data_IF_527725753033
#
_entry.id   IF_527725753033
#
_cell.length_a   1.000
_cell.length_b   1.000
_cell.length_c   1.000
_cell.angle_alpha   90.00
_cell.angle_beta   90.00
_cell.angle_gamma   90.00
#
_symmetry.space_group_name_H-M   'P 1'
#
loop_
_entity.id
_entity.type
_entity.pdbx_description
1 polymer ?
#
# COMPACT_ATOMS: atom_id res chain seq x y z
N UNK A 1 22.38 13.25 4.98
CA UNK A 1 21.00 13.38 3.97
C UNK A 1 21.05 13.50 2.67
N UNK A 2 20.86 12.26 2.17
CA UNK A 2 20.80 11.73 1.18
C UNK A 2 20.04 13.17 -0.21
N UNK A 3 20.36 13.94 -0.95
CA UNK A 3 19.42 14.22 -1.75
C UNK A 3 18.28 13.58 -2.62
N UNK A 4 17.08 14.25 -3.25
CA UNK A 4 16.61 13.55 -4.21
C UNK A 4 17.31 12.52 -5.44
N UNK A 5 18.03 13.21 -5.81
CA UNK A 5 18.58 12.80 -6.95
C UNK A 5 20.11 11.90 -6.61
N UNK A 6 20.17 11.37 -5.03
CA UNK A 6 20.77 10.28 -5.34
C UNK A 6 20.51 8.55 -5.70
N UNK A 7 20.91 7.84 -5.76
CA UNK A 7 21.03 6.83 -6.78
C UNK A 7 20.37 5.45 -4.88
N UNK A 8 19.44 4.97 -5.12
CA UNK A 8 18.47 4.45 -4.24
C UNK A 8 18.60 2.94 -4.32
N UNK A 9 19.36 2.78 -5.63
CA UNK A 9 18.88 0.56 -6.22
C UNK A 9 19.33 -0.27 -5.22
N UNK A 10 20.75 0.12 -4.33
CA UNK A 10 21.01 -0.80 -3.55
C UNK A 10 21.28 -0.81 -1.82
N UNK A 11 19.92 -0.11 -1.66
CA UNK A 11 19.91 0.42 -0.03
C UNK A 11 19.15 0.03 1.00
N UNK A 12 18.16 -0.18 -0.01
CA UNK A 12 16.69 -0.36 1.44
C UNK A 12 15.68 -1.64 0.41
N UNK A 13 15.32 -2.23 1.57
CA UNK A 13 14.22 -3.74 1.21
C UNK A 13 13.03 -2.62 0.38
N UNK A 14 13.15 -3.60 -1.05
CA UNK A 14 11.60 -3.21 -1.61
C UNK A 14 10.61 -4.04 -1.41
N UNK A 15 9.58 -2.77 -0.51
CA UNK A 15 8.25 -3.52 0.19
C UNK A 15 7.45 -4.20 -0.66
N UNK A 16 7.46 -3.05 -2.24
CA UNK A 16 6.31 -3.47 -3.14
C UNK A 16 6.92 -4.94 -3.93
N UNK A 17 8.04 -5.34 -4.18
CA UNK A 17 8.51 -6.62 -4.59
C UNK A 17 8.38 -7.67 -3.80
N UNK A 18 8.57 -7.70 -2.71
CA UNK A 18 8.32 -8.68 -1.61
C UNK A 18 6.58 -8.97 -1.91
N UNK A 19 5.94 -8.19 -1.64
CA UNK A 19 4.24 -8.28 -1.37
C UNK A 19 4.24 -8.51 -3.04
N UNK A 20 4.65 -8.64 -4.01
CA UNK A 20 4.48 -8.88 -5.62
C UNK A 20 4.81 -10.20 -5.66
N UNK A 21 6.21 -11.07 -5.10
CA UNK A 21 6.27 -12.22 -4.88
C UNK A 21 5.78 -13.04 -3.87
N UNK A 22 5.08 -12.38 -2.72
CA UNK A 22 4.10 -12.94 -1.74
C UNK A 22 3.12 -13.67 -2.10
N UNK A 23 2.05 -12.86 -3.47
CA UNK A 23 1.36 -12.66 -3.98
C UNK A 23 1.22 -13.82 -5.06
N UNK A 24 2.61 -14.23 -5.77
CA UNK A 24 2.64 -15.14 -6.78
C UNK A 24 2.79 -16.29 -6.54
N UNK A 25 3.81 -16.95 -5.45
CA UNK A 25 4.33 -17.77 -4.84
C UNK A 25 3.35 -18.54 -3.37
N UNK A 26 2.67 -17.20 -2.68
CA UNK A 26 2.15 -17.80 -1.29
C UNK A 26 0.80 -16.60 -1.20
N UNK A 27 -0.19 -16.81 -2.01
CA UNK A 27 -1.20 -15.76 -1.92
C UNK A 27 -1.84 -16.01 -0.37
N UNK A 28 -1.86 -17.16 -0.03
CA UNK A 28 -2.65 -17.46 1.43
C UNK A 28 -1.73 -16.86 2.59
N UNK A 29 -0.64 -16.18 2.20
CA UNK A 29 0.39 -15.83 3.86
C UNK A 29 -0.78 -14.15 3.97
N UNK A 30 -0.50 -14.27 5.62
CA UNK A 30 -1.58 -12.83 6.14
C UNK A 30 -1.09 -11.75 6.42
N UNK A 31 0.09 -11.86 5.76
CA UNK A 31 1.72 -10.75 5.90
C UNK A 31 2.25 -10.27 4.47
N UNK A 32 1.22 -9.92 3.89
CA UNK A 32 1.02 -9.72 2.90
C UNK A 32 1.27 -7.91 3.23
N UNK A 33 1.86 -6.78 3.57
CA UNK A 33 1.95 -5.79 3.88
C UNK A 33 2.62 -4.81 3.29
N UNK A 34 2.34 -3.74 3.23
CA UNK A 34 3.09 -2.51 2.59
C UNK A 34 3.37 -1.12 3.10
N UNK A 35 4.14 -1.42 3.97
CA UNK A 35 4.05 0.14 5.01
C UNK A 35 4.77 1.38 4.25
N UNK A 36 4.00 2.45 4.82
CA UNK A 36 4.42 3.47 4.26
C UNK A 36 5.30 4.64 5.57
N UNK A 37 4.88 4.06 6.97
CA UNK A 37 5.11 4.66 8.45
C UNK A 37 6.45 4.09 8.51
N UNK A 38 7.22 5.29 8.47
CA UNK A 38 8.93 4.80 9.34
C UNK A 38 9.33 5.22 9.85
N UNK A 39 8.59 5.42 11.46
CA UNK A 39 9.41 6.02 12.87
C UNK A 39 10.82 6.72 12.55
N UNK A 40 11.95 6.32 12.16
CA UNK A 40 13.11 6.83 11.97
C UNK A 40 12.79 7.83 10.89
N UNK A 41 12.31 7.95 10.30
CA UNK A 41 12.35 9.05 9.02
C UNK A 41 11.54 9.63 8.95
N UNK A 42 10.62 9.98 9.82
CA UNK A 42 9.34 10.49 9.97
C UNK A 42 9.88 12.25 10.49
N UNK A 43 10.70 12.74 10.98
CA UNK A 43 11.51 13.54 10.93
C UNK A 43 12.11 14.48 9.65
N UNK A 44 12.49 13.44 8.61
CA UNK A 44 12.82 13.88 7.34
C UNK A 44 11.72 13.65 6.78
N UNK A 45 10.94 13.91 6.49
CA UNK A 45 9.62 13.89 5.83
C UNK A 45 8.91 15.35 5.78
N UNK A 46 8.36 15.96 4.66
CA UNK A 46 7.98 17.16 4.97
C UNK A 46 6.54 16.85 6.02
N UNK A 47 5.60 15.92 5.61
CA UNK A 47 4.53 15.61 6.28
C UNK A 47 4.60 14.09 6.71
N UNK A 48 3.96 13.48 7.75
CA UNK A 48 3.73 12.50 7.59
C UNK A 48 2.87 11.52 7.00
N UNK A 49 2.77 10.17 6.15
CA UNK A 49 2.19 9.68 5.24
C UNK A 49 1.19 9.24 5.96
N UNK A 50 -0.28 10.40 5.32
CA UNK A 50 -1.77 9.84 5.81
C UNK A 50 -2.41 8.12 5.51
N UNK A 51 -1.15 7.42 4.64
CA UNK A 51 -1.74 6.00 4.16
C UNK A 51 -0.47 5.46 5.03
N UNK A 52 -0.89 5.04 5.69
CA UNK A 52 0.12 4.11 6.96
C UNK A 52 0.45 2.86 6.04
N UNK A 53 -0.52 1.91 5.99
CA UNK A 53 -0.62 0.72 5.54
C UNK A 53 -1.54 0.04 5.03
N UNK A 54 -0.88 -0.83 3.84
CA UNK A 54 -2.25 -1.71 3.04
C UNK A 54 -1.83 -3.20 3.32
N UNK A 55 -2.51 -3.80 3.86
CA UNK A 55 -2.77 -5.10 4.15
C UNK A 55 -3.45 -5.80 2.88
N UNK A 56 -3.00 -7.06 2.43
CA UNK A 56 -3.19 -7.70 1.04
C UNK A 56 -4.00 -8.88 2.01
N UNK A 57 -4.80 -9.61 1.62
CA UNK A 57 -5.49 -10.98 1.94
C UNK A 57 -5.86 -11.71 0.71
N UNK A 58 -5.98 -12.89 0.65
CA UNK A 58 -6.31 -13.85 -0.75
C UNK A 58 -7.94 -14.36 -0.02
N UNK A 59 -8.97 -13.78 -0.22
CA UNK A 59 -10.41 -14.77 0.71
C UNK A 59 -10.66 -15.59 -0.69
N UNK A 60 -10.49 -15.98 -1.82
CA UNK A 60 -11.18 -17.45 -2.90
C UNK A 60 -9.91 -17.42 -3.77
N UNK A 61 -9.56 -18.82 -4.52
CA UNK A 61 -8.86 -18.86 -5.19
C UNK A 61 -9.54 -17.91 -6.58
N UNK A 62 -7.99 -16.79 -6.58
CA UNK A 62 -7.43 -15.87 -7.42
C UNK A 62 -8.92 -14.92 -7.50
N UNK A 63 -9.14 -14.41 -6.03
CA UNK A 63 -9.97 -13.29 -5.45
C UNK A 63 -8.67 -12.82 -4.46
N UNK A 64 -8.20 -11.67 -5.02
CA UNK A 64 -7.47 -10.63 -3.74
C UNK A 64 -8.35 -9.80 -3.13
N UNK A 65 -7.88 -9.12 -1.76
CA UNK A 65 -8.73 -8.38 -1.21
C UNK A 65 -7.46 -7.42 -0.62
N UNK A 66 -7.73 -6.23 -1.26
CA UNK A 66 -7.02 -5.02 0.00
C UNK A 66 -7.70 -4.26 0.74
N UNK A 67 -7.07 -4.43 1.90
CA UNK A 67 -7.08 -3.34 2.93
C UNK A 67 -6.32 -2.33 3.23
N UNK A 68 -7.01 -0.55 2.97
CA UNK A 68 -5.91 0.49 3.23
C UNK A 68 -6.14 0.77 4.65
N UNK A 69 -5.39 1.33 5.45
CA UNK A 69 -5.53 1.72 6.56
C UNK A 69 -4.97 3.51 6.62
N UNK A 70 -5.87 4.04 7.13
CA UNK A 70 -5.57 5.80 6.92
C UNK A 70 -5.37 6.15 7.78
N UNK A 71 -4.61 7.41 8.43
CA UNK A 71 -4.43 8.07 9.88
C UNK A 71 -4.90 9.20 9.00
N UNK A 72 -6.33 9.45 9.95
CA UNK A 72 -7.19 10.53 9.37
C UNK A 72 -6.18 12.02 10.45
N UNK A 73 -5.00 12.29 10.29
CA UNK A 73 -5.21 13.97 10.64
C UNK A 73 -6.24 14.88 10.40
N UNK A 74 -6.36 14.85 9.48
CA UNK A 74 -6.93 15.96 8.65
C UNK A 74 -8.07 15.59 7.55
N UNK A 75 -9.57 15.26 7.82
CA UNK A 75 -10.43 15.46 6.64
C UNK A 75 -10.94 16.77 6.58
N UNK A 76 -9.73 16.95 5.48
CA UNK A 76 -10.09 18.23 4.37
C UNK A 76 -10.83 17.77 3.11
N UNK A 77 -12.14 17.30 3.15
CA UNK A 77 -13.52 17.71 2.70
C UNK A 77 -14.02 15.94 1.36
N UNK A 78 -14.79 15.74 1.03
CA UNK A 78 -15.14 14.44 0.44
C UNK A 78 -14.57 14.46 -0.70
N UNK A 79 -13.72 15.64 -1.60
CA UNK A 79 -13.23 15.40 -2.34
C UNK A 79 -11.60 14.03 -2.28
N UNK A 80 -11.03 14.87 -1.20
CA UNK A 80 -9.38 13.99 -0.99
C UNK A 80 -10.04 12.52 -0.52
N UNK A 81 -10.58 12.29 0.36
CA UNK A 81 -11.59 10.70 0.24
C UNK A 81 -11.94 10.04 -0.61
N UNK A 82 -12.31 10.63 -1.81
CA UNK A 82 -12.93 9.89 -2.85
C UNK A 82 -11.96 10.00 -3.94
N UNK A 83 -10.85 10.55 -4.05
CA UNK A 83 -9.43 10.86 -4.77
C UNK A 83 -8.84 9.57 -3.96
N UNK A 84 -8.86 9.34 -2.80
CA UNK A 84 -7.59 8.31 -2.04
C UNK A 84 -8.40 6.80 -2.36
N UNK A 85 -9.56 6.68 -2.54
CA UNK A 85 -10.55 5.96 -2.77
C UNK A 85 -9.75 5.04 -4.19
N UNK A 86 -10.25 6.39 -5.11
CA UNK A 86 -9.65 5.92 -6.19
C UNK A 86 -8.29 5.50 -6.81
N UNK A 87 -7.42 6.00 -5.99
CA UNK A 87 -6.26 6.12 -6.13
C UNK A 87 -5.41 4.51 -5.65
N UNK A 88 -6.20 4.59 -4.39
CA UNK A 88 -5.88 2.75 -3.63
C UNK A 88 -6.19 1.75 -4.71
N UNK A 89 -7.84 2.18 -5.14
CA UNK A 89 -8.59 1.37 -6.17
C UNK A 89 -7.97 0.87 -7.20
N UNK A 90 -7.06 1.97 -7.79
CA UNK A 90 -6.37 1.90 -9.29
C UNK A 90 -4.82 1.55 -8.61
N UNK A 91 -4.27 1.30 -7.25
CA UNK A 91 -3.58 0.58 -7.10
C UNK A 91 -3.52 -0.77 -6.90
N UNK A 92 -4.41 -1.38 -6.24
CA UNK A 92 -5.15 -2.78 -6.03
C UNK A 92 -5.44 -3.84 -7.61
N UNK A 93 -5.75 -2.50 -8.47
CA UNK A 93 -6.24 -2.77 -9.99
C UNK A 93 -4.89 -3.32 -10.68
N UNK A 94 -3.68 -2.99 -10.27
CA UNK A 94 -2.14 -2.20 -10.99
C UNK A 94 -1.98 -4.07 -10.59
N UNK A 95 -1.61 -3.93 -8.97
CA UNK A 95 -0.99 -4.90 -8.43
C UNK A 95 -1.75 -6.15 -8.82
N UNK A 96 -2.87 -6.71 -8.74
CA UNK A 96 -3.62 -7.51 -9.15
C UNK A 96 -3.32 -8.38 -11.00
N UNK A 97 -3.31 -6.87 -11.32
CA UNK A 97 -3.74 -7.23 -13.10
C UNK A 97 -1.25 -7.71 -13.25
N UNK A 98 -0.93 -7.45 -12.49
CA UNK A 98 0.61 -7.86 -12.83
C UNK A 98 0.76 -9.50 -11.90
N UNK A 99 -0.30 -9.95 -11.14
CA UNK A 99 -0.40 -10.67 -10.62
C UNK A 99 -0.94 -11.82 -11.05
N UNK A 100 -2.04 -11.44 -12.41
CA UNK A 100 -2.57 -12.65 -12.90
C UNK A 100 -4.18 -12.60 -12.00
N UNK A 101 -4.38 -12.05 -10.88
CA UNK A 101 -5.48 -12.55 -10.16
C UNK A 101 -6.59 -11.30 -10.49
N UNK A 102 -7.78 -11.57 -9.75
CA UNK A 102 -9.03 -10.86 -9.86
C UNK A 102 -9.17 -10.07 -8.80
N UNK A 103 -9.64 -8.19 -8.60
CA UNK A 103 -9.68 -7.90 -7.96
C UNK A 103 -10.79 -8.12 -7.04
N UNK A 104 -11.23 -7.64 -5.85
CA UNK A 104 -12.50 -7.95 -4.96
C UNK A 104 -12.74 -6.78 -4.30
N UNK A 105 -12.80 -6.47 -3.10
CA UNK A 105 -13.35 -5.33 -2.15
C UNK A 105 -11.83 -5.01 -1.70
N UNK A 106 -12.03 -3.73 -2.00
CA UNK A 106 -11.05 -2.90 -1.31
C UNK A 106 -11.69 -2.19 -0.05
N UNK A 107 -11.44 -2.37 1.23
CA UNK A 107 -11.79 -1.91 2.17
C UNK A 107 -10.68 -1.00 2.77
N UNK A 108 -11.53 0.44 3.30
CA UNK A 108 -10.33 2.12 3.47
C UNK A 108 -10.97 1.72 5.15
N UNK A 109 -10.11 1.78 6.04
CA UNK A 109 -10.20 1.80 7.09
C UNK A 109 -9.76 3.30 7.94
N UNK A 110 -10.65 3.96 8.44
CA UNK A 110 -9.80 5.11 8.97
C UNK A 110 -9.61 4.80 10.41
N UNK A 111 -8.31 5.14 10.94
CA UNK A 111 -7.80 5.06 12.64
C UNK A 111 -8.29 6.15 13.02
#
# INVERSE_FOLDING_TARGET
>A
ITSMHADYTVQVFDQLMDVIDKIKNNPDDKRIILSSWNPLDLKKMTIPPCHICLHNFMSSVGSYHARCINSLLIWDLVFHSTLHHILFRRTEYMIVHVCGMLPCTLLCDSV
#
